data_IF_709855508425
#
_entry.id   IF_709855508425
#
_cell.length_a   1.000
_cell.length_b   1.000
_cell.length_c   1.000
_cell.angle_alpha   90.00
_cell.angle_beta   90.00
_cell.angle_gamma   90.00
#
_symmetry.space_group_name_H-M   'P 1'
#
loop_
_entity.id
_entity.type
_entity.pdbx_description
1 polymer ?
#
# COMPACT_ATOMS: atom_id res chain seq x y z
N UNK A 1 -21.29 6.77 2.39
CA UNK A 1 -21.37 8.20 3.38
C UNK A 1 -20.42 8.87 3.79
N UNK A 2 -19.12 8.44 3.98
CA UNK A 2 -17.81 9.03 5.05
C UNK A 2 -17.30 10.55 4.36
N UNK A 3 -17.38 10.56 3.05
CA UNK A 3 -16.71 11.68 2.57
C UNK A 3 -17.60 12.80 2.56
N UNK A 4 -18.92 12.19 1.97
CA UNK A 4 -19.86 13.18 2.55
C UNK A 4 -19.91 14.31 3.91
N UNK A 5 -19.92 13.17 4.75
CA UNK A 5 -19.89 13.59 5.98
C UNK A 5 -18.60 14.45 6.56
N UNK A 6 -17.36 14.25 5.66
CA UNK A 6 -15.94 15.09 5.71
C UNK A 6 -16.19 16.29 5.21
N UNK A 7 -17.22 16.43 4.32
CA UNK A 7 -17.22 17.50 3.06
C UNK A 7 -15.80 17.10 2.23
N UNK A 8 -15.65 15.48 1.79
CA UNK A 8 -14.45 15.18 0.70
C UNK A 8 -15.60 15.69 -0.46
N UNK A 9 -14.94 16.45 -1.37
CA UNK A 9 -15.29 16.76 -2.75
C UNK A 9 -14.64 15.62 -3.58
N UNK A 10 -15.33 14.21 -3.75
CA UNK A 10 -15.10 13.27 -4.54
C UNK A 10 -16.14 12.70 -5.75
N UNK A 11 -15.92 12.45 -7.05
CA UNK A 11 -16.85 11.37 -7.46
C UNK A 11 -16.09 10.26 -8.37
N UNK A 12 -16.85 9.29 -8.87
CA UNK A 12 -16.66 8.20 -9.70
C UNK A 12 -15.63 8.46 -10.93
N UNK A 13 -16.28 9.64 -11.60
CA UNK A 13 -15.21 10.04 -12.37
C UNK A 13 -14.15 10.41 -12.15
N UNK A 14 -13.74 10.86 -11.17
CA UNK A 14 -12.26 11.58 -10.93
C UNK A 14 -11.88 10.46 -10.31
N UNK A 15 -12.08 9.10 -9.50
CA UNK A 15 -11.79 7.97 -9.04
C UNK A 15 -11.34 6.96 -10.80
N UNK A 16 -12.04 7.43 -10.92
CA UNK A 16 -11.62 6.41 -13.01
C UNK A 16 -10.50 7.19 -13.14
N UNK A 17 -10.43 8.83 -13.39
CA UNK A 17 -9.71 9.32 -13.47
C UNK A 17 -7.96 9.19 -13.11
N UNK A 18 -8.18 9.19 -11.76
CA UNK A 18 -7.21 8.86 -10.91
C UNK A 18 -6.51 7.12 -11.03
N UNK A 19 -7.60 6.39 -11.50
CA UNK A 19 -7.26 5.23 -11.58
C UNK A 19 -6.77 4.37 -12.89
N UNK A 20 -6.97 5.03 -14.21
CA UNK A 20 -6.77 5.07 -15.27
C UNK A 20 -5.27 5.77 -15.43
N UNK A 21 -4.90 7.18 -14.82
CA UNK A 21 -3.68 7.69 -14.87
C UNK A 21 -2.80 6.82 -14.19
N UNK A 22 -3.34 6.25 -13.46
CA UNK A 22 -2.66 5.53 -12.34
C UNK A 22 -1.58 4.29 -12.59
N UNK A 23 -2.05 3.55 -14.17
CA UNK A 23 -1.78 2.54 -14.46
C UNK A 23 -2.53 1.69 -15.62
N UNK A 24 -3.87 1.68 -15.46
CA UNK A 24 -4.75 0.71 -15.65
C UNK A 24 -5.25 0.73 -17.04
N UNK A 25 -5.27 -0.14 -17.62
CA UNK A 25 -5.47 -0.15 -19.30
C UNK A 25 -6.85 -1.17 -19.44
N UNK A 26 -7.42 -0.87 -18.82
CA UNK A 26 -9.13 -1.44 -18.81
C UNK A 26 -10.03 -1.01 -18.39
N UNK A 27 -10.45 0.13 -19.00
CA UNK A 27 -11.41 1.31 -18.61
C UNK A 27 -12.36 0.42 -17.47
N UNK A 28 -13.17 -0.66 -18.82
CA UNK A 28 -14.41 -1.75 -18.02
C UNK A 28 -14.03 -2.24 -16.92
N UNK A 29 -12.98 -2.78 -16.68
CA UNK A 29 -12.99 -3.29 -14.75
C UNK A 29 -12.63 -1.93 -14.30
N UNK A 30 -12.14 -0.77 -14.48
CA UNK A 30 -11.86 0.27 -13.74
C UNK A 30 -13.49 1.02 -13.49
N UNK A 31 -14.50 1.13 -14.59
CA UNK A 31 -15.70 1.39 -14.42
C UNK A 31 -16.50 0.63 -13.23
N UNK A 32 -15.98 -0.69 -13.40
CA UNK A 32 -16.74 -1.42 -12.20
C UNK A 32 -16.20 -1.48 -10.59
N UNK A 33 -15.07 -1.43 -10.54
CA UNK A 33 -14.16 -0.95 -9.49
C UNK A 33 -14.50 0.68 -9.04
N UNK A 34 -14.48 1.46 -9.74
CA UNK A 34 -14.64 2.62 -9.33
C UNK A 34 -16.22 2.83 -9.01
N UNK A 35 -17.20 2.65 -9.71
CA UNK A 35 -18.77 2.05 -9.62
C UNK A 35 -19.33 1.75 -8.58
N UNK A 36 -18.51 0.90 -8.19
CA UNK A 36 -18.92 -0.12 -6.93
C UNK A 36 -18.21 0.50 -5.63
N UNK A 37 -17.04 1.13 -5.44
CA UNK A 37 -16.83 1.32 -4.56
C UNK A 37 -16.85 2.05 -3.17
N UNK A 38 -18.24 2.32 -3.40
CA UNK A 38 -18.76 3.82 -2.49
C UNK A 38 -19.84 2.82 -1.86
N UNK A 39 -20.68 2.04 -2.32
CA UNK A 39 -21.55 0.94 -2.55
C UNK A 39 -21.36 -0.24 -1.65
N UNK A 40 -19.37 -0.29 -1.67
CA UNK A 40 -19.02 -1.39 -1.11
C UNK A 40 -18.75 -1.42 0.03
N UNK A 41 -17.89 0.22 0.29
CA UNK A 41 -17.75 0.51 1.51
C UNK A 41 -18.73 0.88 2.52
N UNK A 42 -20.13 1.14 1.86
CA UNK A 42 -21.63 1.38 2.55
C UNK A 42 -21.65 -0.13 2.99
N UNK A 43 -21.62 -1.43 2.35
CA UNK A 43 -22.02 -2.70 2.50
C UNK A 43 -21.04 -3.10 3.74
N UNK A 44 -20.12 -2.98 3.84
CA UNK A 44 -18.87 -3.29 4.85
C UNK A 44 -18.67 -2.77 6.11
N UNK A 45 -19.45 -1.32 6.14
CA UNK A 45 -20.29 -0.54 7.30
C UNK A 45 -21.36 -1.49 7.75
N UNK A 46 -22.34 -1.28 6.80
CA UNK A 46 -23.83 -2.00 7.24
C UNK A 46 -24.05 -3.56 7.65
N UNK A 47 -23.06 -4.42 7.01
CA UNK A 47 -22.90 -5.87 7.56
C UNK A 47 -22.34 -6.21 8.36
N UNK A 48 -20.78 -5.35 8.24
CA UNK A 48 -20.04 -6.19 9.60
C UNK A 48 -19.36 -5.20 10.22
N UNK A 49 -19.96 -4.21 10.59
CA UNK A 49 -20.22 -3.20 11.72
C UNK A 49 -18.77 -2.86 11.26
N UNK A 50 -18.28 -2.58 10.47
CA UNK A 50 -16.47 -2.02 10.21
C UNK A 50 -16.68 -0.15 10.30
N UNK A 51 -15.67 0.23 11.31
CA UNK A 51 -15.74 2.00 11.27
C UNK A 51 -14.63 1.61 10.19
N UNK A 52 -15.09 3.00 9.14
CA UNK A 52 -14.81 3.13 7.93
C UNK A 52 -15.09 4.54 7.93
N UNK A 53 -14.77 5.11 8.73
CA UNK A 53 -15.01 6.65 9.32
C UNK A 53 -13.83 7.73 8.91
N UNK A 54 -12.27 7.09 8.94
CA UNK A 54 -11.70 8.03 8.68
C UNK A 54 -10.77 7.70 6.98
N UNK A 55 -10.76 8.87 6.75
CA UNK A 55 -9.99 9.11 5.57
C UNK A 55 -8.74 9.41 5.09
N UNK A 56 -7.86 8.85 4.61
CA UNK A 56 -6.34 9.01 4.10
C UNK A 56 -6.39 9.31 2.60
N UNK A 57 -5.82 10.92 2.31
CA UNK A 57 -5.27 10.67 0.86
C UNK A 57 -3.70 9.69 0.81
N UNK A 58 -3.84 9.06 -0.31
CA UNK A 58 -2.67 8.34 -0.80
C UNK A 58 -2.20 8.53 -2.13
N UNK A 59 -1.01 7.84 -2.26
CA UNK A 59 -0.61 8.32 -3.27
C UNK A 59 -1.21 8.20 -5.71
N UNK A 60 -1.69 9.00 -5.77
CA UNK A 60 -2.34 8.92 -7.03
C UNK A 60 -3.31 8.77 -7.14
N UNK A 61 -4.06 9.35 -5.60
CA UNK A 61 -5.32 10.23 -5.45
C UNK A 61 -5.21 11.67 -5.64
N UNK A 62 -6.48 12.09 -6.53
CA UNK A 62 -6.96 13.48 -6.22
C UNK A 62 -7.56 14.14 -4.82
N UNK A 63 -8.35 13.32 -4.37
CA UNK A 63 -9.14 13.34 -3.26
C UNK A 63 -8.98 12.74 -2.24
N UNK A 64 -8.84 12.40 -0.37
CA UNK A 64 -8.84 11.88 0.29
C UNK A 64 -10.03 10.79 -0.04
N UNK A 65 -9.93 9.17 -0.57
CA UNK A 65 -10.82 8.50 -0.60
C UNK A 65 -10.47 7.24 0.16
N UNK A 66 -9.31 6.87 1.06
CA UNK A 66 -8.54 5.67 1.59
C UNK A 66 -9.43 5.62 2.69
N UNK A 67 -10.23 4.69 2.69
CA UNK A 67 -11.47 4.60 3.84
C UNK A 67 -10.59 3.55 5.15
N UNK A 68 -10.58 4.37 6.80
CA UNK A 68 -9.69 3.01 8.12
C UNK A 68 -10.83 3.32 8.76
N UNK A 69 -10.38 2.54 9.76
CA UNK A 69 -10.73 2.49 11.03
C UNK A 69 -10.34 3.61 12.04
N UNK A 70 -10.14 3.85 13.31
CA UNK A 70 -9.40 4.34 14.36
C UNK A 70 -7.96 3.71 14.76
N UNK A 71 -8.29 2.44 14.58
CA UNK A 71 -7.73 1.03 15.39
C UNK A 71 -7.49 -0.14 14.15
N UNK A 72 -6.41 -0.91 14.19
CA UNK A 72 -5.79 -1.77 13.45
C UNK A 72 -5.71 -1.76 12.04
N UNK A 73 -5.11 -2.47 11.10
CA UNK A 73 -5.03 -1.99 9.69
C UNK A 73 -5.88 -2.70 8.92
N UNK A 74 -6.80 -1.11 7.95
CA UNK A 74 -8.01 -1.98 7.68
C UNK A 74 -7.73 -2.94 6.67
N UNK A 75 -7.15 -3.71 5.89
CA UNK A 75 -7.18 -5.25 5.61
C UNK A 75 -7.38 -6.26 6.36
N UNK A 76 -7.17 -6.24 7.53
CA UNK A 76 -6.61 -7.02 8.61
C UNK A 76 -8.52 -6.94 9.21
N UNK A 77 -8.70 -5.71 9.45
CA UNK A 77 -10.26 -5.82 10.14
C UNK A 77 -11.47 -5.89 9.26
N UNK A 78 -11.22 -5.90 7.86
CA UNK A 78 -12.07 -6.41 6.36
C UNK A 78 -12.28 -7.92 6.59
N UNK A 79 -10.77 -8.28 6.04
CA UNK A 79 -10.44 -9.74 5.88
C UNK A 79 -11.19 -10.51 7.39
N UNK A 80 -10.82 -10.02 8.48
CA UNK A 80 -11.24 -10.76 9.67
C UNK A 80 -12.86 -10.71 9.70
N UNK A 81 -13.40 -9.79 9.60
CA UNK A 81 -14.66 -9.81 9.44
C UNK A 81 -15.80 -10.55 8.32
N UNK A 82 -15.18 -10.40 7.45
CA UNK A 82 -15.50 -11.27 5.90
C UNK A 82 -15.27 -13.06 6.66
N UNK A 83 -13.77 -13.07 6.92
CA UNK A 83 -13.84 -14.65 7.51
C UNK A 83 -14.65 -15.36 8.59
N UNK A 84 -14.76 -14.36 9.68
CA UNK A 84 -15.31 -14.58 10.74
C UNK A 84 -17.37 -15.02 10.26
N UNK A 85 -17.64 -14.26 9.82
CA UNK A 85 -18.85 -14.56 9.13
C UNK A 85 -18.62 -15.59 8.19
N UNK A 86 -18.23 -16.39 7.45
CA UNK A 86 -18.37 -17.50 6.61
C UNK A 86 -17.85 -18.61 7.47
N UNK A 87 -17.26 -18.86 8.49
CA UNK A 87 -17.12 -19.20 9.64
C UNK A 87 -18.17 -19.16 10.32
N UNK A 88 -18.71 -18.71 10.91
CA UNK A 88 -20.11 -18.77 11.73
C UNK A 88 -21.12 -19.49 10.93
N UNK A 89 -21.00 -19.43 9.06
CA UNK A 89 -22.16 -19.93 8.57
C UNK A 89 -22.09 -21.10 8.28
N UNK A 90 -20.59 -21.56 7.84
CA UNK A 90 -19.83 -22.97 8.23
C UNK A 90 -20.07 -23.78 9.23
N UNK A 91 -20.15 -23.16 10.59
CA UNK A 91 -20.43 -23.83 12.16
C UNK A 91 -21.81 -24.25 11.90
N UNK A 92 -22.92 -23.07 11.72
CA UNK A 92 -24.55 -23.78 11.77
C UNK A 92 -25.27 -23.48 10.60
N UNK A 93 -24.53 -24.20 9.37
CA UNK A 93 -25.40 -24.50 8.09
C UNK A 93 -24.48 -24.75 7.08
N UNK A 94 -25.39 -25.44 6.19
CA UNK A 94 -25.14 -26.63 4.94
C UNK A 94 -24.08 -25.81 4.23
N UNK A 95 -24.54 -24.46 4.05
CA UNK A 95 -24.40 -23.20 2.97
C UNK A 95 -23.42 -22.71 2.82
N UNK A 96 -22.37 -23.40 3.48
CA UNK A 96 -20.55 -23.65 3.21
C UNK A 96 -19.99 -24.46 4.07
N UNK A 97 -18.62 -24.16 3.69
CA UNK A 97 -18.14 -25.03 4.67
C UNK A 97 -16.32 -24.71 4.18
N UNK A 98 -15.72 -24.45 4.67
CA UNK A 98 -14.20 -24.44 5.05
C UNK A 98 -13.47 -25.48 5.38
N UNK A 99 -12.52 -25.52 4.05
CA UNK A 99 -11.62 -26.53 4.58
C UNK A 99 -10.55 -25.95 4.07
N UNK A 100 -9.67 -25.94 5.53
CA UNK A 100 -8.06 -25.73 6.04
C UNK A 100 -7.30 -26.80 5.25
N UNK A 101 -5.46 -26.34 5.22
CA UNK A 101 -4.81 -27.34 4.82
C UNK A 101 -5.13 -27.90 4.13
N UNK A 102 -5.68 -27.22 2.78
CA UNK A 102 -5.99 -28.11 1.21
C UNK A 102 -5.45 -27.54 0.38
N UNK A 103 -4.70 -28.10 -0.67
CA UNK A 103 -3.61 -27.29 -1.62
C UNK A 103 -4.52 -27.74 -2.91
N UNK A 104 -5.65 -27.12 -3.41
CA UNK A 104 -5.91 -27.17 -5.11
C UNK A 104 -4.78 -27.25 -5.55
N UNK A 105 -4.49 -28.66 -6.34
CA UNK A 105 -3.38 -28.49 -7.46
C UNK A 105 -3.83 -28.77 -8.74
N UNK A 106 -4.78 -29.19 -9.20
CA UNK A 106 -5.56 -28.87 -10.63
C UNK A 106 -7.01 -28.85 -10.70
N UNK A 107 -7.39 -28.11 -12.02
CA UNK A 107 -8.56 -27.75 -12.04
C UNK A 107 -9.04 -29.08 -13.00
N UNK A 108 -10.18 -30.06 -13.06
CA UNK A 108 -10.97 -30.81 -13.42
C UNK A 108 -11.37 -30.26 -14.65
N UNK A 109 -11.54 -30.59 -15.74
CA UNK A 109 -12.03 -30.86 -17.01
C UNK A 109 -13.07 -31.54 -17.43
N UNK A 110 -14.04 -31.31 -18.09
CA UNK A 110 -14.89 -31.90 -18.54
C UNK A 110 -15.77 -31.10 -19.82
N UNK A 111 -15.36 -32.07 -21.26
CA UNK A 111 -16.13 -31.21 -22.41
C UNK A 111 -15.07 -29.56 -22.84
N UNK A 112 -14.08 -29.71 -22.43
CA UNK A 112 -13.69 -28.58 -22.52
C UNK A 112 -14.00 -27.39 -21.63
N UNK A 113 -14.32 -28.03 -20.40
CA UNK A 113 -15.32 -27.10 -19.45
C UNK A 113 -14.38 -27.54 -18.06
N UNK A 114 -14.26 -26.18 -16.89
CA UNK A 114 -14.21 -26.58 -15.55
C UNK A 114 -15.44 -26.75 -15.04
N UNK A 115 -14.98 -28.13 -14.29
CA UNK A 115 -16.01 -28.89 -13.57
C UNK A 115 -15.52 -29.60 -12.09
N UNK A 116 -14.46 -28.77 -11.52
CA UNK A 116 -14.52 -28.98 -9.92
C UNK A 116 -12.66 -28.94 -9.82
N UNK A 117 -12.08 -29.29 -8.79
CA UNK A 117 -11.04 -29.05 -8.29
C UNK A 117 -10.56 -30.55 -7.81
N UNK A 118 -9.27 -31.05 -8.14
CA UNK A 118 -8.55 -31.82 -7.12
C UNK A 118 -7.62 -31.31 -6.00
N UNK A 119 -7.68 -31.03 -4.92
CA UNK A 119 -6.94 -30.74 -3.64
C UNK A 119 -6.32 -31.85 -3.01
N UNK A 120 -5.05 -31.74 -2.69
CA UNK A 120 -4.62 -32.52 -1.62
C UNK A 120 -4.99 -31.76 0.07
N UNK A 121 -5.03 -33.02 0.65
CA UNK A 121 -5.43 -32.31 2.52
C UNK A 121 -4.14 -33.89 3.26
N UNK A 122 -3.41 -33.52 4.01
CA UNK A 122 -2.62 -34.56 4.76
C UNK A 122 -2.39 -35.90 3.82
N UNK A 123 -1.70 -35.36 2.62
CA UNK A 123 -1.35 -36.13 1.78
C UNK A 123 -1.89 -37.49 1.09
N UNK A 124 -3.41 -37.05 1.12
CA UNK A 124 -4.35 -37.78 0.21
C UNK A 124 -5.14 -36.61 -0.73
N UNK A 125 -5.51 -37.06 -1.71
CA UNK A 125 -6.16 -36.26 -3.11
C UNK A 125 -7.63 -36.43 -2.42
N UNK A 126 -8.53 -35.38 -3.19
CA UNK A 126 -9.86 -35.11 -2.76
C UNK A 126 -10.53 -34.40 -4.05
N UNK A 127 -11.39 -34.79 -4.41
CA UNK A 127 -12.52 -34.13 -5.58
C UNK A 127 -13.44 -33.68 -5.03
N UNK A 128 -14.03 -32.14 -5.35
CA UNK A 128 -14.95 -31.43 -5.83
C UNK A 128 -15.09 -31.31 -6.81
N UNK A 129 -16.60 -31.32 -6.96
CA UNK A 129 -17.09 -30.88 -8.68
C UNK A 129 -18.20 -29.81 -8.43
N UNK A 130 -18.07 -28.95 -9.65
CA UNK A 130 -18.62 -27.92 -9.50
C UNK A 130 -17.95 -27.11 -9.85
N UNK A 131 -18.82 -25.49 -10.08
CA UNK A 131 -18.20 -24.14 -10.61
C UNK A 131 -17.25 -23.78 -9.62
N UNK A 132 -15.96 -23.42 -10.49
CA UNK A 132 -14.71 -22.71 -9.32
C UNK A 132 -14.72 -21.41 -9.79
N UNK A 133 -14.07 -20.40 -8.56
CA UNK A 133 -13.98 -19.97 -8.18
C UNK A 133 -12.27 -19.21 -8.17
N UNK A 134 -11.27 -18.70 -8.78
CA UNK A 134 -10.15 -18.55 -8.50
C UNK A 134 -9.77 -16.94 -7.78
N UNK A 135 -9.74 -17.32 -6.18
CA UNK A 135 -9.18 -16.45 -5.31
C UNK A 135 -8.27 -16.14 -5.15
N UNK A 136 -7.14 -16.64 -5.34
CA UNK A 136 -5.96 -17.43 -5.10
C UNK A 136 -4.40 -16.34 -4.80
N UNK A 137 -4.67 -15.15 -4.96
CA UNK A 137 -3.80 -14.06 -4.43
C UNK A 137 -2.94 -14.26 -5.93
N UNK A 138 -1.46 -13.30 -5.41
CA UNK A 138 -0.91 -12.54 -6.59
C UNK A 138 0.64 -14.42 -6.57
N UNK A 139 1.62 -14.20 -7.33
CA UNK A 139 3.16 -14.53 -7.63
C UNK A 139 3.97 -13.80 -6.93
N UNK A 140 3.85 -12.69 -6.10
CA UNK A 140 4.81 -11.62 -5.30
C UNK A 140 5.60 -11.76 -4.23
N UNK A 141 5.89 -13.87 -3.82
CA UNK A 141 6.52 -14.15 -3.03
C UNK A 141 7.11 -15.26 -3.39
N UNK A 142 7.25 -16.09 -4.82
CA UNK A 142 7.56 -17.23 -5.22
C UNK A 142 8.93 -16.71 -5.77
N UNK A 143 10.17 -16.75 -5.34
CA UNK A 143 11.38 -16.84 -5.67
C UNK A 143 12.09 -17.62 -6.21
N UNK A 144 11.52 -18.81 -6.42
CA UNK A 144 12.04 -19.93 -7.29
C UNK A 144 12.08 -20.27 -8.78
N UNK A 145 12.96 -20.38 -9.25
CA UNK A 145 13.43 -20.51 -10.63
C UNK A 145 12.24 -20.84 -12.46
N UNK A 146 11.14 -21.62 -11.71
CA UNK A 146 10.14 -21.36 -12.36
C UNK A 146 9.21 -21.07 -11.64
N UNK A 147 9.10 -19.63 -11.37
CA UNK A 147 8.30 -18.68 -10.29
C UNK A 147 7.73 -17.82 -11.88
N UNK A 148 6.71 -17.11 -11.44
CA UNK A 148 6.28 -16.22 -12.68
C UNK A 148 6.73 -14.84 -12.82
N UNK A 149 7.35 -14.85 -10.94
CA UNK A 149 7.94 -13.84 -10.64
C UNK A 149 9.76 -13.63 -11.62
N UNK A 150 10.02 -14.80 -11.75
CA UNK A 150 11.16 -15.21 -12.36
C UNK A 150 11.45 -15.33 -13.53
N UNK A 151 10.13 -15.65 -14.35
CA UNK A 151 9.92 -15.48 -15.70
C UNK A 151 9.61 -14.24 -16.13
N UNK A 152 8.85 -13.13 -15.56
CA UNK A 152 8.27 -12.70 -16.05
C UNK A 152 9.09 -10.73 -15.53
N UNK A 153 9.66 -11.16 -14.57
CA UNK A 153 10.50 -9.72 -13.72
C UNK A 153 12.10 -10.62 -13.29
N UNK A 154 12.50 -11.36 -13.84
CA UNK A 154 13.58 -11.37 -13.26
C UNK A 154 14.85 -10.29 -12.15
N UNK A 155 14.61 -9.20 -13.19
CA UNK A 155 15.10 -8.13 -12.74
C UNK A 155 14.67 -7.72 -11.19
N UNK A 156 13.62 -8.55 -10.74
CA UNK A 156 13.40 -7.94 -9.25
C UNK A 156 13.41 -9.04 -8.08
N UNK A 157 13.85 -10.11 -8.82
CA UNK A 157 14.06 -11.53 -7.86
C UNK A 157 15.20 -10.99 -6.80
N UNK A 158 15.72 -10.13 -6.75
CA UNK A 158 16.86 -9.93 -5.85
C UNK A 158 15.83 -8.97 -4.14
N UNK A 159 14.90 -8.58 -4.74
CA UNK A 159 13.99 -7.37 -3.79
C UNK A 159 13.09 -8.42 -3.04
N UNK A 160 13.09 -7.93 -1.44
CA UNK A 160 12.33 -8.83 -0.21
C UNK A 160 10.85 -8.64 -1.07
N UNK A 161 9.89 -9.37 -0.05
CA UNK A 161 8.19 -9.47 -0.34
C UNK A 161 7.75 -9.08 1.00
N UNK A 162 6.40 -8.11 0.38
CA UNK A 162 5.71 -7.89 1.96
C UNK A 162 4.64 -8.49 1.87
N UNK A 163 4.05 -9.88 0.78
CA UNK A 163 3.89 -10.73 0.71
C UNK A 163 3.87 -11.90 1.67
N UNK A 164 2.45 -12.81 2.24
CA UNK A 164 3.41 -13.69 2.67
C UNK A 164 3.64 -14.94 1.53
N UNK A 165 4.30 -15.41 2.03
CA UNK A 165 4.67 -16.77 1.46
C UNK A 165 4.49 -18.12 0.75
N UNK A 166 2.61 -18.05 1.01
CA UNK A 166 1.65 -18.95 0.08
C UNK A 166 1.58 -17.67 -1.38
N UNK A 167 2.16 -16.63 -1.57
CA UNK A 167 1.63 -15.95 -2.95
C UNK A 167 2.15 -16.24 -4.10
N UNK A 168 2.54 -17.10 -4.31
CA UNK A 168 3.03 -17.89 -5.34
C UNK A 168 2.73 -18.26 -6.34
N UNK A 169 1.42 -17.59 -7.07
CA UNK A 169 0.57 -18.03 -8.38
C UNK A 169 -0.13 -18.92 -8.69
N UNK A 170 -0.09 -19.79 -7.64
CA UNK A 170 -0.36 -21.29 -7.81
C UNK A 170 -1.83 -21.60 -8.56
N UNK A 171 -2.86 -20.51 -8.75
CA UNK A 171 -4.08 -19.96 -9.44
C UNK A 171 -3.80 -19.77 -10.82
N UNK A 172 -3.14 -19.35 -11.06
CA UNK A 172 -2.47 -18.64 -12.44
C UNK A 172 -1.67 -19.49 -13.18
N UNK A 173 -0.98 -20.15 -12.59
CA UNK A 173 -0.46 -21.37 -13.27
C UNK A 173 -1.07 -22.66 -13.57
N UNK A 174 -2.37 -22.87 -12.86
CA UNK A 174 -3.63 -23.86 -13.03
C UNK A 174 -4.22 -23.29 -13.84
N UNK A 175 -4.51 -22.27 -14.17
CA UNK A 175 -5.31 -22.03 -15.34
C UNK A 175 -4.66 -22.13 -16.30
N UNK A 176 -3.33 -21.48 -16.54
CA UNK A 176 -1.99 -21.74 -17.70
C UNK A 176 -2.35 -23.17 -18.23
N UNK A 177 -2.71 -23.91 -17.11
CA UNK A 177 -2.12 -25.23 -17.49
C UNK A 177 -3.25 -26.13 -18.48
N UNK A 178 -4.49 -24.97 -18.39
CA UNK A 178 -5.60 -25.77 -19.00
C UNK A 178 -5.95 -24.78 -20.07
N UNK A 179 -4.64 -23.99 -20.80
CA UNK A 179 -5.34 -23.05 -21.81
C UNK A 179 -5.66 -21.25 -21.37
N UNK A 180 -5.77 -21.36 -20.05
CA UNK A 180 -6.19 -20.34 -19.99
C UNK A 180 -4.95 -19.04 -20.67
N UNK A 181 -5.35 -17.94 -20.69
CA UNK A 181 -4.18 -16.69 -21.32
C UNK A 181 -4.28 -15.98 -19.81
N UNK A 182 -3.13 -15.85 -19.36
CA UNK A 182 -2.56 -14.59 -18.77
C UNK A 182 -2.21 -13.33 -19.19
N UNK A 183 -2.61 -11.86 -18.71
CA UNK A 183 -1.97 -10.51 -19.37
C UNK A 183 -1.23 -9.94 -18.11
N UNK A 184 -0.80 -9.27 -18.51
CA UNK A 184 0.32 -8.21 -17.38
C UNK A 184 0.47 -8.95 -16.57
N UNK A 185 1.68 -9.65 -16.79
CA UNK A 185 2.55 -10.77 -15.65
C UNK A 185 3.93 -10.02 -15.65
N UNK A 186 3.76 -9.04 -16.42
CA UNK A 186 5.55 -8.60 -16.77
C UNK A 186 5.58 -6.84 -15.21
N UNK A 187 3.72 -6.86 -15.17
CA UNK A 187 3.62 -5.61 -14.56
C UNK A 187 3.79 -6.13 -12.36
N UNK A 188 4.69 -6.21 -12.18
CA UNK A 188 4.95 -6.40 -11.04
C UNK A 188 5.37 -5.19 -10.13
N UNK A 189 4.63 -4.65 -8.98
CA UNK A 189 4.72 -3.66 -8.24
C UNK A 189 5.89 -3.60 -6.95
N UNK A 190 6.70 -2.59 -6.91
CA UNK A 190 7.61 -3.23 -5.75
C UNK A 190 6.68 -1.65 -4.53
N UNK A 191 6.50 -2.38 -3.75
CA UNK A 191 6.59 -1.10 -3.00
C UNK A 191 7.83 -0.48 -2.21
N UNK A 192 8.03 0.79 -2.03
CA UNK A 192 8.98 1.49 -1.47
C UNK A 192 9.08 1.62 -0.28
N UNK A 193 8.37 1.43 0.29
CA UNK A 193 8.57 1.28 2.06
C UNK A 193 8.65 -0.30 2.44
N UNK A 194 8.72 -1.15 2.59
CA UNK A 194 9.39 -1.89 2.99
C UNK A 194 10.33 -1.95 4.79
N UNK A 195 9.64 -2.07 5.40
CA UNK A 195 10.70 -2.01 6.87
C UNK A 195 11.30 -2.42 7.22
N UNK A 196 12.25 -2.28 7.32
CA UNK A 196 14.04 -3.19 7.49
C UNK A 196 13.89 -3.24 8.97
N UNK A 197 14.39 -4.50 9.85
CA UNK A 197 14.48 -4.97 10.88
C UNK A 197 15.84 -4.86 11.11
N UNK A 198 16.46 -3.90 11.84
CA UNK A 198 17.54 -3.96 12.18
C UNK A 198 18.55 -5.06 12.64
N UNK A 199 17.70 -5.98 13.09
CA UNK A 199 18.20 -6.95 14.00
C UNK A 199 18.35 -8.45 12.27
N UNK A 200 17.66 -8.12 11.42
CA UNK A 200 17.66 -8.94 10.19
C UNK A 200 17.29 -8.07 8.82
N UNK A 201 18.37 -7.53 8.30
CA UNK A 201 18.22 -6.33 7.42
C UNK A 201 18.25 -6.88 6.37
N UNK A 202 18.29 -8.64 5.64
CA UNK A 202 18.42 -9.14 4.66
C UNK A 202 16.93 -10.08 4.52
N UNK A 203 16.38 -9.98 5.68
CA UNK A 203 14.84 -10.83 5.77
C UNK A 203 13.81 -10.75 4.52
N UNK A 204 14.05 -11.97 3.84
CA UNK A 204 13.26 -12.06 2.81
C UNK A 204 11.81 -11.22 2.53
N UNK A 205 11.32 -11.89 3.70
CA UNK A 205 9.75 -10.94 3.97
C UNK A 205 9.85 -9.60 4.83
N UNK A 206 9.47 -8.87 4.57
CA UNK A 206 9.35 -7.29 5.38
C UNK A 206 7.83 -6.99 5.66
N UNK A 207 7.91 -6.39 6.79
CA UNK A 207 6.68 -6.13 7.11
C UNK A 207 6.29 -5.18 6.20
N UNK A 208 5.23 -4.59 5.60
CA UNK A 208 5.14 -3.10 4.81
C UNK A 208 4.58 -2.01 5.84
N UNK A 209 5.32 -0.93 6.02
CA UNK A 209 4.64 0.35 6.47
C UNK A 209 4.01 0.97 5.28
N UNK A 210 2.37 0.89 5.78
CA UNK A 210 1.19 1.65 5.11
C UNK A 210 1.57 2.67 4.38
N UNK A 211 1.71 2.97 3.56
CA UNK A 211 1.25 4.59 2.87
C UNK A 211 0.68 5.24 3.41
N UNK A 212 -0.25 5.38 4.56
CA UNK A 212 -1.16 5.64 4.98
C UNK A 212 0.03 6.65 6.27
N UNK A 213 1.11 6.60 6.39
CA UNK A 213 2.06 6.91 6.79
C UNK A 213 2.68 8.41 6.34
N UNK A 214 2.89 8.34 4.62
CA UNK A 214 3.73 9.44 3.92
C UNK A 214 2.16 10.18 3.97
N UNK A 215 0.64 9.90 4.11
CA UNK A 215 -0.42 10.54 3.48
C UNK A 215 -0.60 11.16 5.12
N UNK A 216 -0.56 10.87 6.03
CA UNK A 216 -0.51 11.71 7.55
C UNK A 216 0.71 12.83 7.38
N UNK A 217 1.61 12.85 6.23
CA UNK A 217 2.78 13.76 6.54
C UNK A 217 3.78 13.09 6.77
N UNK A 218 4.20 11.83 7.29
CA UNK A 218 5.63 11.50 6.76
C UNK A 218 6.34 11.49 5.90
N UNK A 219 7.38 12.12 6.08
CA UNK A 219 8.50 12.24 5.09
C UNK A 219 9.50 11.25 5.18
N UNK A 220 10.10 10.45 3.79
CA UNK A 220 11.05 9.92 3.15
C UNK A 220 12.47 10.81 2.98
N UNK A 221 13.22 10.28 3.69
CA UNK A 221 14.31 11.12 3.97
C UNK A 221 15.64 10.29 3.32
N UNK A 222 16.76 10.52 3.28
CA UNK A 222 18.22 10.08 2.47
C UNK A 222 18.59 9.74 4.05
N UNK A 223 20.04 9.31 3.70
CA UNK A 223 21.09 9.23 4.74
C UNK A 223 21.64 10.43 4.80
N UNK A 224 21.27 11.60 4.68
CA UNK A 224 22.04 12.90 4.61
C UNK A 224 21.09 13.75 5.55
N UNK A 225 19.78 12.80 5.67
CA UNK A 225 18.64 13.82 6.30
C UNK A 225 17.63 14.42 5.16
N UNK A 226 18.07 14.16 4.18
CA UNK A 226 17.14 15.33 2.66
C UNK A 226 16.19 14.58 1.98
N UNK A 227 15.21 15.49 1.74
CA UNK A 227 13.96 14.71 1.01
C UNK A 227 14.69 14.39 -0.44
N UNK A 228 14.06 13.82 -0.84
CA UNK A 228 14.56 13.54 -2.69
C UNK A 228 13.52 13.27 -3.31
N UNK A 229 12.25 12.78 -2.81
CA UNK A 229 10.82 12.53 -4.03
C UNK A 229 9.74 13.42 -3.47
N UNK A 230 8.28 13.65 -4.22
CA UNK A 230 7.12 13.79 -3.71
C UNK A 230 6.96 12.07 -2.84
N UNK A 231 6.46 12.18 -2.04
CA UNK A 231 6.05 11.04 -0.80
C UNK A 231 5.05 10.64 -1.17
N UNK A 232 4.17 11.37 -1.62
CA UNK A 232 2.45 10.87 -2.56
C UNK A 232 3.24 10.86 -4.07
N UNK A 233 3.84 10.57 -4.48
CA UNK A 233 4.20 9.97 -6.00
C UNK A 233 3.50 8.45 -5.93
N UNK A 234 3.73 8.34 -7.61
CA UNK A 234 3.34 6.81 -7.28
C UNK A 234 4.21 6.09 -7.03
N UNK A 235 3.99 4.50 -6.89
CA UNK A 235 5.41 3.74 -6.32
C UNK A 235 6.07 3.27 -6.95
N UNK A 236 6.26 3.35 -7.99
CA UNK A 236 7.58 2.94 -9.37
C UNK A 236 7.66 4.19 -9.12
N UNK A 237 7.68 5.50 -9.18
CA UNK A 237 8.64 6.91 -9.17
C UNK A 237 9.03 7.15 -8.02
N UNK A 238 8.57 6.51 -6.61
CA UNK A 238 9.23 6.52 -5.67
C UNK A 238 9.88 5.83 -5.21
N UNK A 239 10.06 4.54 -5.97
CA UNK A 239 11.57 3.40 -5.99
C UNK A 239 12.31 3.63 -6.66
N UNK A 240 12.04 4.32 -8.00
CA UNK A 240 12.69 4.60 -8.71
C UNK A 240 13.58 6.08 -8.36
N UNK A 241 13.31 7.14 -7.24
CA UNK A 241 13.96 7.82 -6.51
C UNK A 241 14.97 7.74 -5.83
N UNK A 242 14.48 6.38 -5.34
CA UNK A 242 14.88 5.65 -4.12
C UNK A 242 16.45 4.87 -4.82
N UNK A 243 16.29 4.37 -5.96
CA UNK A 243 17.12 3.32 -6.60
C UNK A 243 18.40 4.83 -7.27
N UNK A 244 18.12 6.30 -7.17
CA UNK A 244 19.07 7.19 -7.45
C UNK A 244 20.10 7.33 -6.49
N UNK A 245 19.83 6.74 -5.13
CA UNK A 245 20.57 6.75 -3.85
C UNK A 245 21.24 5.71 -3.09
N UNK A 246 21.48 5.70 -2.41
CA UNK A 246 22.11 4.68 -1.33
C UNK A 246 21.33 4.44 0.41
N UNK A 247 21.07 3.37 0.62
CA UNK A 247 20.21 3.98 2.17
C UNK A 247 21.17 3.93 2.88
N UNK A 248 21.12 4.10 4.29
CA UNK A 248 19.45 4.07 5.05
C UNK A 248 18.70 4.73 4.55
N UNK A 249 17.17 4.76 4.23
CA UNK A 249 16.41 5.70 4.12
C UNK A 249 15.39 5.90 5.84
N UNK A 250 14.76 6.85 5.65
CA UNK A 250 13.86 7.23 7.29
C UNK A 250 12.86 7.32 6.38
N UNK A 251 11.89 6.69 6.67
CA UNK A 251 10.44 7.39 7.20
C UNK A 251 9.52 8.27 8.45
N UNK A 252 10.08 9.42 8.30
CA UNK A 252 10.10 9.93 9.71
C UNK A 252 8.28 10.62 9.65
N UNK A 253 7.77 11.01 11.08
CA UNK A 253 6.32 11.46 11.20
C UNK A 253 7.05 12.53 12.52
N UNK A 254 6.65 13.66 12.32
CA UNK A 254 6.53 14.52 13.44
C UNK A 254 5.55 13.86 14.53
N UNK A 255 4.96 14.90 15.62
CA UNK A 255 4.19 14.96 16.31
C UNK A 255 2.70 14.60 15.94
N UNK A 256 2.26 15.79 14.60
CA UNK A 256 0.82 15.80 14.22
C UNK A 256 0.59 14.70 13.87
N UNK A 257 1.57 14.70 12.51
CA UNK A 257 1.36 13.05 12.02
C UNK A 257 0.97 12.24 12.73
N UNK A 258 2.32 11.99 13.35
CA UNK A 258 2.57 10.22 14.40
C UNK A 258 0.82 10.65 15.69
N UNK A 259 0.38 11.49 15.69
CA UNK A 259 -0.52 11.60 16.23
C UNK A 259 -2.40 11.00 15.74
N UNK A 260 -1.98 11.35 14.57
CA UNK A 260 -3.21 10.91 13.47
C UNK A 260 -3.40 9.80 13.10
N UNK A 261 -2.04 8.54 13.17
CA UNK A 261 -1.93 7.42 12.89
C UNK A 261 -1.32 6.93 14.15
N UNK A 262 -1.47 6.96 15.37
CA UNK A 262 -1.07 6.69 16.50
C UNK A 262 -0.71 5.14 16.69
N UNK A 263 -2.32 4.29 16.20
CA UNK A 263 -1.89 2.86 16.43
C UNK A 263 -1.26 2.41 15.35
N UNK A 264 -0.56 2.50 14.42
CA UNK A 264 -0.33 2.25 13.69
C UNK A 264 1.60 2.62 14.48
N UNK A 265 1.98 3.75 14.88
CA UNK A 265 3.14 4.15 15.01
C UNK A 265 3.52 3.18 16.84
N UNK A 266 2.15 2.90 16.72
CA UNK A 266 2.42 1.51 18.21
C UNK A 266 2.54 0.79 18.12
N UNK A 267 1.75 0.22 16.93
CA UNK A 267 2.06 -1.24 16.41
C UNK A 267 3.59 -1.53 15.95
N UNK A 268 4.10 -0.64 14.59
CA UNK A 268 5.41 -0.82 14.39
C UNK A 268 6.15 -0.83 15.56
N UNK A 269 6.07 -0.25 16.45
CA UNK A 269 7.27 0.22 17.88
C UNK A 269 7.17 -0.68 18.33
N UNK A 270 6.11 -1.54 18.67
CA UNK A 270 6.06 -3.11 19.23
C UNK A 270 6.44 -3.82 18.92
N UNK A 271 6.44 -4.17 17.07
CA UNK A 271 6.81 -5.15 16.37
C UNK A 271 8.48 -4.68 16.00
N UNK A 272 8.96 -3.50 17.21
CA UNK A 272 10.65 -2.94 16.59
C UNK A 272 11.10 -2.18 15.20
N UNK A 273 10.34 -2.12 14.96
CA UNK A 273 10.66 -1.55 13.29
C UNK A 273 10.15 0.03 13.03
N UNK A 274 10.03 0.53 14.06
CA UNK A 274 9.75 1.88 14.21
C UNK A 274 10.19 2.12 15.50
N UNK A 275 11.10 3.66 15.67
CA UNK A 275 11.64 4.07 16.80
C UNK A 275 10.89 5.18 17.69
N UNK A 276 11.00 5.48 18.87
CA UNK A 276 9.94 7.24 18.80
C UNK A 276 11.74 7.69 19.80
N UNK A 277 11.86 9.16 19.44
CA UNK A 277 12.12 10.22 19.91
C UNK A 277 11.81 11.26 20.69
N UNK A 278 12.49 11.51 21.49
CA UNK A 278 11.69 12.94 22.51
C UNK A 278 11.47 14.11 21.49
N UNK A 279 12.60 14.21 20.89
CA UNK A 279 13.24 15.10 20.13
C UNK A 279 13.86 15.07 18.80
N UNK A 280 13.96 16.04 17.86
CA UNK A 280 14.41 15.85 16.96
C UNK A 280 15.77 15.70 16.48
N UNK A 281 16.62 16.71 18.10
CA UNK A 281 18.22 16.45 17.73
C UNK A 281 18.17 15.27 18.19
N UNK A 282 17.78 14.11 19.18
CA UNK A 282 18.02 12.56 19.54
C UNK A 282 17.77 11.69 18.34
N UNK A 283 16.91 12.21 17.24
CA UNK A 283 16.66 11.49 16.16
C UNK A 283 18.01 12.08 15.00
N UNK A 284 18.43 12.93 15.18
CA UNK A 284 19.70 13.41 14.04
C UNK A 284 20.49 12.75 14.56
N UNK A 285 21.05 12.90 16.53
CA UNK A 285 22.04 11.62 16.66
C UNK A 285 21.71 10.30 16.54
N UNK A 286 21.02 9.80 16.38
CA UNK A 286 20.67 8.46 15.74
C UNK A 286 21.17 8.23 14.59
N UNK A 287 20.61 9.03 13.56
CA UNK A 287 21.05 9.35 12.35
C UNK A 287 21.98 9.20 12.03
N UNK A 288 23.36 10.36 12.27
CA UNK A 288 24.73 10.50 12.71
C UNK A 288 24.56 11.82 11.86
N UNK A 289 23.43 12.40 11.81
CA UNK A 289 23.27 13.85 11.01
C UNK A 289 23.27 15.53 12.00
N UNK A 290 23.70 16.54 11.07
CA UNK A 290 23.46 17.64 12.00
C UNK A 290 21.93 18.08 12.18
N UNK A 291 21.68 18.33 13.41
CA UNK A 291 20.37 19.02 13.74
C UNK A 291 19.98 20.08 12.27
N UNK A 292 20.78 21.26 11.58
CA UNK A 292 20.24 22.27 10.72
C UNK A 292 20.18 21.64 9.31
N UNK A 293 20.90 19.70 9.63
CA UNK A 293 20.01 19.75 7.75
C UNK A 293 18.57 19.31 7.81
N UNK A 294 17.96 18.42 9.48
CA UNK A 294 17.06 18.09 9.02
C UNK A 294 15.96 19.81 9.23
N UNK A 295 16.50 20.63 10.10
CA UNK A 295 15.78 21.82 9.90
C UNK A 295 15.80 22.40 8.86
N UNK A 296 16.86 22.58 8.00
CA UNK A 296 16.58 23.28 6.95
C UNK A 296 15.74 22.45 6.06
N UNK A 297 15.53 20.65 6.17
CA UNK A 297 15.01 20.09 5.28
C UNK A 297 13.31 20.53 5.49
N UNK A 298 12.95 20.56 6.95
CA UNK A 298 11.89 20.89 7.16
C UNK A 298 11.13 22.21 6.95
N UNK A 299 12.20 22.71 6.94
CA UNK A 299 11.92 24.81 6.69
C UNK A 299 11.82 24.93 4.94
N UNK A 300 12.67 23.79 4.39
CA UNK A 300 12.29 24.25 3.15
C UNK A 300 10.95 23.17 2.22
N UNK A 301 10.42 22.23 2.82
CA UNK A 301 8.94 21.68 2.90
C UNK A 301 8.01 22.56 3.65
N UNK A 302 8.23 23.08 3.95
CA UNK A 302 7.27 24.03 5.22
C UNK A 302 6.76 25.93 4.01
N UNK A 303 7.74 26.34 3.34
CA UNK A 303 7.85 26.89 3.07
C UNK A 303 7.34 26.83 1.26
N UNK A 304 7.58 25.70 1.07
CA UNK A 304 7.07 24.81 -0.23
C UNK A 304 5.39 24.72 -0.27
N UNK A 305 4.91 24.20 0.95
CA UNK A 305 3.76 23.84 1.04
C UNK A 305 2.97 25.41 1.21
N UNK A 306 3.74 26.36 1.89
CA UNK A 306 3.13 27.99 2.58
C UNK A 306 2.90 28.38 0.73
N UNK A 307 4.14 28.17 -0.21
CA UNK A 307 3.53 28.99 -1.53
C UNK A 307 2.60 27.97 -2.68
N UNK A 308 2.49 26.85 -1.89
CA UNK A 308 1.58 25.69 -2.85
C UNK A 308 -0.10 26.44 -1.95
N UNK A 309 -0.05 26.86 -0.92
CA UNK A 309 -1.16 26.87 -0.17
C UNK A 309 -1.73 28.47 -0.70
N UNK A 310 -0.90 29.65 -1.04
CA UNK A 310 -1.31 30.65 -1.34
C UNK A 310 -1.62 31.03 -2.96
N UNK A 311 -0.82 29.93 -3.86
CA UNK A 311 -1.46 29.91 -4.94
C UNK A 311 -1.25 28.46 -5.75
N UNK A 312 -2.77 27.86 -5.20
CA UNK A 312 -3.25 26.11 -5.70
C UNK A 312 -2.50 25.84 -6.76
N UNK A 313 -2.86 26.55 -7.94
CA UNK A 313 -2.91 26.28 -9.41
C UNK A 313 -1.62 26.89 -10.03
N UNK A 314 -0.72 28.03 -9.42
CA UNK A 314 0.31 28.42 -9.63
C UNK A 314 1.64 27.90 -9.90
N UNK A 315 1.58 26.54 -10.67
CA UNK A 315 2.56 25.57 -10.99
C UNK A 315 3.61 25.26 -9.82
N UNK A 316 4.60 24.00 -10.19
CA UNK A 316 5.36 23.28 -9.92
C UNK A 316 6.41 24.59 -9.23
N UNK A 317 6.29 24.56 -7.54
CA UNK A 317 7.16 24.97 -6.62
C UNK A 317 8.88 24.51 -6.01
N UNK A 318 9.84 25.10 -6.17
CA UNK A 318 10.87 23.77 -5.50
C UNK A 318 10.37 23.04 -4.54
N UNK A 319 10.16 22.20 -4.38
CA UNK A 319 9.65 21.28 -2.81
C UNK A 319 11.00 20.16 -2.31
N UNK A 320 11.96 19.81 -3.03
CA UNK A 320 13.18 19.08 -2.71
C UNK A 320 14.26 19.26 -3.41
N UNK A 321 15.41 18.66 -3.88
CA UNK A 321 16.92 18.31 -4.51
C UNK A 321 16.27 18.74 -5.86
N UNK A 322 15.59 17.53 -6.17
CA UNK A 322 15.48 17.30 -7.59
C UNK A 322 14.07 17.62 -8.28
N UNK A 323 13.14 17.89 -7.71
CA UNK A 323 11.59 18.25 -7.58
C UNK A 323 11.03 19.03 -6.94
N UNK A 324 9.47 19.19 -7.50
CA UNK A 324 8.31 20.55 -7.28
C UNK A 324 7.65 19.96 -6.11
N UNK A 325 6.39 21.06 -5.75
CA UNK A 325 5.23 20.82 -5.19
C UNK A 325 4.43 20.14 -5.52
N UNK A 326 4.50 19.76 -7.35
CA UNK A 326 4.02 18.63 -8.28
C UNK A 326 4.75 18.43 -9.15
N UNK A 327 4.94 17.10 -9.82
CA UNK A 327 6.21 16.72 -10.55
C UNK A 327 5.82 16.29 -12.25
N UNK A 328 6.01 16.12 -12.95
CA UNK A 328 6.06 15.60 -14.27
C UNK A 328 5.79 14.30 -14.21
N UNK A 329 6.09 13.11 -13.56
CA UNK A 329 6.33 12.27 -12.40
C UNK A 329 4.87 11.60 -12.18
N UNK A 330 4.41 12.70 -11.63
CA UNK A 330 2.87 13.27 -10.61
C UNK A 330 1.74 13.48 -11.76
N UNK A 331 2.25 13.73 -13.07
CA UNK A 331 1.13 14.37 -14.26
C UNK A 331 1.06 15.67 -14.31
N UNK A 332 0.78 16.21 -15.71
CA UNK A 332 0.80 17.42 -16.13
C UNK A 332 -1.13 17.51 -16.14
N UNK A 333 -1.76 16.31 -15.11
CA UNK A 333 -3.63 16.10 -14.61
C UNK A 333 -3.49 16.44 -13.54
N UNK A 334 -2.71 16.63 -12.17
CA UNK A 334 -3.40 17.46 -11.39
C UNK A 334 -3.46 16.31 -9.96
N UNK A 335 -2.71 14.85 -10.57
CA UNK A 335 -2.74 13.62 -9.77
C UNK A 335 -1.63 14.26 -8.35
N UNK A 336 -1.76 13.70 -7.03
CA UNK A 336 -0.93 14.44 -6.31
C UNK A 336 -0.54 15.75 -6.21
N UNK A 337 -1.55 16.55 -6.72
CA UNK A 337 -1.28 18.49 -6.08
C UNK A 337 -1.56 18.05 -4.94
N UNK A 338 -0.72 18.73 -4.26
CA UNK A 338 -0.60 19.13 -2.83
C UNK A 338 -0.61 17.93 -2.06
N UNK A 339 0.15 17.68 -1.58
CA UNK A 339 0.31 16.33 -0.73
C UNK A 339 1.06 17.07 0.38
N UNK A 340 0.89 17.97 1.04
CA UNK A 340 1.07 18.74 2.22
C UNK A 340 0.21 18.48 3.10
N UNK A 341 0.91 17.91 4.25
CA UNK A 341 -0.46 17.58 5.38
C UNK A 341 1.02 17.68 6.81
N UNK A 342 -0.12 18.03 7.92
CA UNK A 342 0.78 18.04 8.90
C UNK A 342 2.53 18.35 8.84
N UNK A 343 2.25 19.35 8.40
CA UNK A 343 3.90 19.90 7.97
C UNK A 343 4.02 20.97 9.37
N UNK A 344 5.61 21.14 9.42
CA UNK A 344 6.30 21.75 10.86
C UNK A 344 7.14 22.45 9.96
N UNK A 345 7.50 23.86 10.87
CA UNK A 345 8.75 25.01 10.70
C UNK A 345 10.00 24.12 10.61
N UNK A 346 11.18 24.44 9.94
CA UNK A 346 12.17 23.85 10.59
C UNK A 346 12.89 24.39 12.12
N UNK A 347 12.37 25.41 12.85
CA UNK A 347 12.29 26.19 13.96
C UNK A 347 12.15 25.33 14.99
N UNK A 348 11.10 24.08 14.57
CA UNK A 348 10.49 22.94 15.52
C UNK A 348 11.31 21.96 15.60
N UNK A 349 11.51 22.26 14.84
CA UNK A 349 12.53 20.58 15.06
C UNK A 349 13.44 19.76 15.91
N UNK A 350 14.02 20.32 16.39
CA UNK A 350 15.05 20.81 17.60
C UNK A 350 14.27 20.07 18.93
N UNK A 351 13.01 20.45 18.92
CA UNK A 351 12.42 20.02 20.50
C UNK A 351 10.96 19.15 19.99
N UNK A 352 10.82 18.77 18.84
CA UNK A 352 9.48 18.33 18.37
C UNK A 352 9.59 16.60 18.44
N UNK A 353 9.12 15.83 18.71
CA UNK A 353 8.96 14.72 19.31
C UNK A 353 8.64 13.90 17.55
N UNK A 354 9.57 12.75 17.50
CA UNK A 354 9.68 11.87 16.22
C UNK A 354 9.30 10.57 16.67
N UNK A 355 8.81 9.90 15.16
CA UNK A 355 9.17 8.29 14.79
C UNK A 355 9.47 7.88 13.67
#
# INVERSE_FOLDING_TARGET
MTQKAKKVEDTVDLFTSDTLKGGAKKPELVKVLCGNSGPDVDWLVDKFDLDMSLLARLGGHSAPRTHRGKERFPGMTITYALIQMVEKISERSDLARIINKAKVKQLLMNNGAVCGVLYEKRGKDFKEEGPVILATGGFGADFTEDSLLAKYRPDLLHLPTTNGDHTTGDGIKMGEAIGARSIDLEWVQVHPTGLVEPDDPEAKIKFLAAEALRGVGGLVINAAGLRFCNELGRRDYVTGEMWKSKPPYRLILNKAASEEIMWHCKHYTGRGVMKFYQTGEELCKDMGIELSTLEATHQQHFEAAKKQEKDPEGGPYTAYPSGKTWDEPSGKTGVGKKFFHNIIEGSKVKSEPFY
#
